data_IF_330265052272
#
_entry.id   IF_330265052272
#
_cell.length_a   1.000
_cell.length_b   1.000
_cell.length_c   1.000
_cell.angle_alpha   90.00
_cell.angle_beta   90.00
_cell.angle_gamma   90.00
#
_symmetry.space_group_name_H-M   'P 1'
#
loop_
_entity.id
_entity.type
_entity.pdbx_description
1 polymer ?
#
# COMPACT_ATOMS: atom_id res chain seq x y z
N UNK A 1 -24.19 -52.21 -9.28
CA UNK A 1 -23.29 -51.33 -8.63
C UNK A 1 -23.84 -50.78 -7.62
N UNK A 2 -23.17 -50.64 -6.53
CA UNK A 2 -23.49 -49.62 -5.38
C UNK A 2 -23.29 -48.65 -5.23
N UNK A 3 -24.08 -47.56 -5.41
CA UNK A 3 -23.98 -46.06 -5.32
C UNK A 3 -23.08 -45.47 -4.30
N UNK A 4 -21.72 -45.14 -4.16
CA UNK A 4 -21.40 -45.14 -3.27
C UNK A 4 -21.75 -43.26 -2.58
N UNK A 5 -22.40 -42.92 -2.04
CA UNK A 5 -22.90 -41.81 -1.24
C UNK A 5 -21.52 -41.16 -1.11
N UNK A 6 -21.33 -39.82 -1.77
CA UNK A 6 -20.41 -39.03 -2.08
C UNK A 6 -20.68 -38.29 -0.62
N UNK A 7 -20.10 -37.99 0.30
CA UNK A 7 -20.05 -37.21 1.73
C UNK A 7 -19.62 -35.19 0.97
N UNK A 8 -20.28 -34.69 1.18
CA UNK A 8 -19.78 -33.11 1.17
C UNK A 8 -20.16 -32.39 2.48
N UNK A 9 -19.07 -32.10 2.65
CA UNK A 9 -18.76 -31.21 4.25
C UNK A 9 -19.54 -29.84 3.99
N UNK A 10 -20.00 -29.09 4.70
CA UNK A 10 -20.71 -27.91 4.73
C UNK A 10 -19.61 -27.02 4.84
N UNK A 11 -19.26 -25.66 3.86
CA UNK A 11 -18.57 -24.61 4.50
C UNK A 11 -19.08 -23.59 4.71
N UNK A 12 -19.82 -23.21 5.69
CA UNK A 12 -19.83 -22.22 6.51
C UNK A 12 -19.38 -20.78 5.83
N UNK A 13 -20.10 -19.67 5.76
CA UNK A 13 -19.74 -17.85 5.25
C UNK A 13 -18.86 -17.37 6.50
N UNK A 14 -18.51 -18.02 7.53
CA UNK A 14 -17.74 -18.23 8.90
C UNK A 14 -16.67 -18.55 8.73
N UNK A 15 -16.15 -19.24 7.76
CA UNK A 15 -14.95 -20.43 7.70
C UNK A 15 -13.80 -19.93 8.27
N UNK A 16 -13.61 -18.62 7.47
CA UNK A 16 -12.17 -18.03 8.11
C UNK A 16 -12.06 -17.15 9.16
N UNK A 17 -13.05 -17.57 10.35
CA UNK A 17 -13.14 -16.93 11.72
C UNK A 17 -12.64 -18.28 12.88
N UNK A 18 -12.06 -19.73 11.90
CA UNK A 18 -11.92 -21.24 12.68
C UNK A 18 -10.38 -21.02 12.99
N UNK A 19 -9.74 -20.38 12.32
CA UNK A 19 -7.89 -20.17 11.86
C UNK A 19 -7.57 -18.95 12.25
N UNK A 20 -6.66 -18.56 13.16
CA UNK A 20 -5.62 -17.39 12.83
C UNK A 20 -5.35 -17.09 11.76
N UNK A 21 -4.71 -17.70 10.68
CA UNK A 21 -3.89 -17.77 9.46
C UNK A 21 -5.14 -17.17 8.26
N UNK A 22 -6.50 -17.59 8.47
CA UNK A 22 -7.50 -17.44 7.79
C UNK A 22 -7.92 -15.79 8.22
N UNK A 23 -7.65 -15.64 9.07
CA UNK A 23 -8.30 -14.20 9.71
C UNK A 23 -7.21 -13.68 8.84
N UNK A 24 -6.14 -13.66 9.43
CA UNK A 24 -4.48 -12.60 8.63
C UNK A 24 -5.22 -12.64 7.21
N UNK A 25 -5.50 -13.89 6.47
CA UNK A 25 -5.51 -13.72 5.16
C UNK A 25 -6.79 -12.77 5.01
N UNK A 26 -7.81 -12.70 5.31
CA UNK A 26 -9.39 -12.08 4.74
C UNK A 26 -8.85 -10.72 5.92
N UNK A 27 -8.57 -10.72 6.22
CA UNK A 27 -7.67 -8.94 7.06
C UNK A 27 -6.85 -8.40 5.56
N UNK A 28 -5.67 -9.07 5.19
CA UNK A 28 -5.09 -8.91 3.88
C UNK A 28 -5.37 -8.49 3.09
N UNK A 29 -6.77 -9.38 2.23
CA UNK A 29 -7.48 -9.24 1.04
C UNK A 29 -8.81 -7.90 1.52
N UNK A 30 -8.97 -7.47 2.35
CA UNK A 30 -9.81 -6.66 2.82
C UNK A 30 -9.12 -4.96 2.53
N UNK A 31 -7.50 -5.16 2.41
CA UNK A 31 -7.04 -3.99 2.23
C UNK A 31 -6.92 -3.39 1.02
N UNK A 32 -7.67 -4.63 -0.12
CA UNK A 32 -8.30 -3.76 -1.45
C UNK A 32 -9.03 -3.04 -1.48
N UNK A 33 -9.84 -3.32 -0.26
CA UNK A 33 -11.14 -1.80 -0.83
C UNK A 33 -10.51 -0.83 -0.56
N UNK A 34 -9.88 -0.68 0.97
CA UNK A 34 -9.11 0.72 0.99
C UNK A 34 -7.99 1.50 0.49
N UNK A 35 -7.44 0.46 -0.56
CA UNK A 35 -6.50 0.79 -1.86
C UNK A 35 -8.20 1.22 -2.97
N UNK A 36 -9.06 0.80 -3.01
CA UNK A 36 -9.15 1.48 -4.04
C UNK A 36 -10.18 2.88 -3.92
N UNK A 37 -10.76 2.68 -2.54
CA UNK A 37 -11.40 3.90 -2.17
C UNK A 37 -10.19 4.97 -1.95
N UNK A 38 -9.11 4.86 -1.34
CA UNK A 38 -7.77 5.78 -1.79
C UNK A 38 -7.32 6.42 -2.88
N UNK A 39 -7.35 5.12 -3.79
CA UNK A 39 -7.45 5.77 -5.38
C UNK A 39 -8.65 6.37 -5.60
N UNK A 40 -9.50 6.70 -5.43
CA UNK A 40 -11.21 7.64 -5.78
C UNK A 40 -10.92 8.92 -5.34
N UNK A 41 -10.03 8.83 -4.12
CA UNK A 41 -10.46 10.14 -2.97
C UNK A 41 -8.96 11.10 -3.82
N UNK A 42 -8.22 10.67 -4.02
CA UNK A 42 -6.82 10.92 -4.54
C UNK A 42 -7.01 10.87 -6.65
N UNK A 43 -8.18 10.28 -7.02
CA UNK A 43 -8.44 10.97 -8.36
C UNK A 43 -9.96 12.06 -8.19
N UNK A 44 -10.52 11.98 -7.34
CA UNK A 44 -11.08 13.68 -6.79
C UNK A 44 -9.99 14.35 -6.94
N UNK A 45 -9.25 14.53 -5.93
CA UNK A 45 -8.25 15.47 -6.09
C UNK A 45 -7.98 15.72 -7.25
N UNK A 46 -7.37 15.23 -8.40
CA UNK A 46 -6.69 15.24 -9.11
C UNK A 46 -7.80 15.91 -10.04
N UNK A 47 -9.24 15.63 -9.96
CA UNK A 47 -10.23 15.91 -10.73
C UNK A 47 -10.55 17.25 -10.16
N UNK A 48 -10.60 17.78 -9.16
CA UNK A 48 -10.80 19.25 -8.83
C UNK A 48 -9.87 19.99 -8.61
N UNK A 49 -8.23 19.40 -8.58
CA UNK A 49 -7.07 20.49 -9.23
C UNK A 49 -7.12 20.84 -11.02
N UNK A 50 -8.00 20.28 -11.86
CA UNK A 50 -8.47 20.56 -12.82
C UNK A 50 -9.59 21.85 -13.10
N UNK A 51 -10.42 21.75 -12.08
CA UNK A 51 -11.28 22.83 -11.99
C UNK A 51 -11.00 24.19 -11.70
N UNK A 52 -9.71 23.91 -10.93
CA UNK A 52 -9.12 25.28 -10.78
C UNK A 52 -9.28 25.61 -8.99
N UNK A 53 -8.44 26.48 -8.27
CA UNK A 53 -8.18 26.64 -6.66
C UNK A 53 -9.66 26.45 -5.87
N UNK A 54 -10.52 26.96 -5.93
CA UNK A 54 -11.60 27.01 -5.00
C UNK A 54 -12.17 25.64 -5.34
N UNK A 55 -12.34 24.85 -5.97
CA UNK A 55 -12.57 23.42 -6.19
C UNK A 55 -11.80 22.43 -5.71
N UNK A 56 -10.11 22.63 -5.71
CA UNK A 56 -9.14 22.09 -4.90
C UNK A 56 -9.44 22.20 -3.18
N UNK A 57 -9.84 23.56 -3.14
CA UNK A 57 -9.80 24.12 -1.46
C UNK A 57 -10.84 23.52 -0.97
N UNK A 58 -11.89 22.91 -1.83
CA UNK A 58 -13.19 22.39 -1.25
C UNK A 58 -12.59 20.92 -1.52
N UNK A 59 -11.51 20.17 -2.02
CA UNK A 59 -11.58 18.69 -1.80
C UNK A 59 -10.23 18.97 -0.49
N UNK A 60 -9.63 19.87 -0.39
CA UNK A 60 -8.14 20.09 0.60
C UNK A 60 -9.43 20.25 2.17
N UNK A 61 -10.19 20.64 2.22
CA UNK A 61 -11.23 21.04 3.34
C UNK A 61 -11.59 19.41 3.34
N UNK A 62 -12.32 19.09 2.82
CA UNK A 62 -13.09 17.76 3.02
C UNK A 62 -11.78 16.79 3.96
N UNK A 63 -10.27 16.68 3.46
CA UNK A 63 -9.30 16.07 3.99
C UNK A 63 -8.63 16.12 5.14
N UNK A 64 -9.20 17.25 6.11
CA UNK A 64 -9.16 18.12 7.13
C UNK A 64 -10.09 17.31 7.76
N UNK A 65 -11.14 17.24 7.39
CA UNK A 65 -12.42 16.47 8.45
C UNK A 65 -11.65 15.16 9.57
N UNK A 66 -12.19 15.06 10.65
CA UNK A 66 -11.78 14.06 11.53
C UNK A 66 -12.07 12.77 11.11
N UNK A 67 -13.35 12.35 10.07
CA UNK A 67 -13.62 11.68 9.82
C UNK A 67 -12.53 10.70 8.52
N UNK A 68 -12.53 11.99 7.96
CA UNK A 68 -10.88 11.51 6.49
C UNK A 68 -9.82 11.47 6.87
N UNK A 69 -9.69 11.55 8.32
CA UNK A 69 -8.36 12.06 8.82
C UNK A 69 -8.42 10.28 9.31
N UNK A 70 -9.15 10.30 10.35
CA UNK A 70 -9.53 8.54 10.97
C UNK A 70 -9.45 7.64 9.66
N UNK A 71 -10.27 7.86 8.40
CA UNK A 71 -10.11 6.73 7.44
C UNK A 71 -7.97 7.09 6.42
N UNK A 72 -7.51 7.77 6.60
CA UNK A 72 -6.51 7.97 6.23
C UNK A 72 -5.45 7.08 7.09
N UNK A 73 -5.69 7.01 8.61
CA UNK A 73 -4.52 6.60 9.40
C UNK A 73 -5.39 5.35 9.44
N UNK A 74 -6.41 4.58 9.13
CA UNK A 74 -7.00 3.28 9.09
C UNK A 74 -5.90 2.35 7.38
N UNK A 75 -6.52 3.38 6.29
CA UNK A 75 -5.68 2.98 5.04
C UNK A 75 -3.87 2.75 5.46
N UNK A 76 -3.48 3.88 6.03
CA UNK A 76 -2.36 3.34 5.99
C UNK A 76 -2.01 2.39 6.94
N UNK A 77 -2.73 2.29 8.11
CA UNK A 77 -2.72 0.65 8.77
C UNK A 77 -2.43 -0.68 7.82
N UNK A 78 -3.49 -0.47 7.00
CA UNK A 78 -4.18 -1.87 5.83
C UNK A 78 -2.64 -1.51 4.67
N UNK A 79 -1.90 0.06 4.52
CA UNK A 79 -0.83 -0.01 3.76
C UNK A 79 0.32 -0.89 4.23
N UNK A 80 0.40 -0.55 5.39
CA UNK A 80 1.58 -1.16 6.15
C UNK A 80 1.58 -2.70 6.36
N UNK A 81 0.54 -3.20 6.56
CA UNK A 81 0.11 -4.28 6.93
C UNK A 81 0.40 -5.32 5.43
N UNK A 82 -0.55 -4.57 4.27
CA UNK A 82 -0.15 -5.06 3.05
C UNK A 82 1.36 -5.66 2.54
N UNK A 83 1.80 -4.07 2.44
CA UNK A 83 3.53 -4.19 1.87
C UNK A 83 4.50 -5.03 3.13
N UNK A 84 4.09 -5.25 4.06
CA UNK A 84 5.02 -6.77 4.70
C UNK A 84 4.73 -8.05 4.14
N UNK A 85 2.75 -7.94 3.80
CA UNK A 85 2.79 -9.22 3.52
C UNK A 85 3.15 -9.33 2.07
N UNK A 86 2.94 -8.64 1.41
CA UNK A 86 3.18 -8.56 -0.08
C UNK A 86 4.91 -9.00 -0.38
N UNK A 87 5.67 -8.43 0.67
CA UNK A 87 6.99 -9.06 0.81
C UNK A 87 7.29 -10.40 1.18
N UNK A 88 6.60 -10.66 1.86
CA UNK A 88 6.74 -12.29 2.55
C UNK A 88 5.88 -13.31 1.24
N UNK A 89 5.43 -12.73 0.65
CA UNK A 89 4.95 -13.83 -0.16
C UNK A 89 5.57 -13.25 -1.75
N UNK A 90 6.35 -12.44 -1.78
CA UNK A 90 7.13 -12.49 -2.97
C UNK A 90 8.64 -13.19 -3.67
N UNK A 91 8.79 -13.96 -2.42
CA UNK A 91 10.14 -14.94 -2.74
C UNK A 91 9.52 -16.58 -3.07
N UNK A 92 8.50 -16.40 -2.98
CA UNK A 92 7.37 -17.99 -3.63
C UNK A 92 6.76 -17.84 -4.60
N UNK A 93 6.49 -16.51 -4.91
CA UNK A 93 5.85 -16.22 -6.41
C UNK A 93 7.12 -15.55 -7.75
N UNK A 94 8.49 -14.85 -7.33
CA UNK A 94 8.94 -14.62 -7.98
C UNK A 94 9.74 -15.74 -8.36
N UNK A 95 10.89 -16.01 -9.44
CA UNK A 95 11.98 -16.71 -9.83
C UNK A 95 12.81 -16.55 -9.25
N UNK A 96 13.39 -17.86 -8.82
CA UNK A 96 14.48 -18.49 -7.90
C UNK A 96 16.11 -16.89 -8.29
N UNK A 97 15.98 -15.65 -7.23
CA UNK A 97 17.14 -15.20 -7.22
C UNK A 97 17.97 -15.48 -7.12
N UNK A 98 19.11 -15.63 -7.67
CA UNK A 98 20.58 -15.47 -7.39
C UNK A 98 21.42 -14.90 -7.86
N UNK A 99 22.43 -14.60 -6.46
CA UNK A 99 23.41 -13.42 -6.77
C UNK A 99 24.89 -14.41 -6.90
N UNK A 100 25.66 -14.05 -7.57
CA UNK A 100 27.35 -14.78 -7.20
C UNK A 100 27.20 -16.20 -7.29
N UNK A 101 26.48 -16.79 -8.29
CA UNK A 101 25.85 -18.27 -8.27
C UNK A 101 25.18 -18.82 -7.23
N UNK A 102 25.04 -17.90 -6.18
CA UNK A 102 24.16 -18.19 -4.94
C UNK A 102 22.70 -18.04 -5.00
N UNK A 103 21.92 -18.76 -4.61
CA UNK A 103 20.35 -18.62 -4.25
C UNK A 103 20.10 -17.92 -2.99
N UNK A 104 19.44 -16.40 -3.10
CA UNK A 104 19.21 -15.07 -2.47
C UNK A 104 18.19 -16.48 -1.15
N UNK A 105 18.64 -16.09 -0.24
CA UNK A 105 18.05 -16.67 1.03
C UNK A 105 16.34 -15.58 1.37
N UNK A 106 14.99 -16.38 1.37
CA UNK A 106 13.60 -15.95 0.79
C UNK A 106 13.80 -14.27 2.30
N UNK A 107 14.62 -14.83 3.33
CA UNK A 107 14.51 -13.69 4.31
C UNK A 107 15.09 -12.44 3.93
N UNK A 108 16.23 -12.58 3.36
CA UNK A 108 16.91 -11.36 2.62
C UNK A 108 16.30 -10.38 1.65
N UNK A 109 15.39 -11.30 0.58
CA UNK A 109 14.38 -10.76 -0.26
C UNK A 109 13.20 -10.06 0.51
N UNK A 110 12.71 -10.43 1.80
CA UNK A 110 11.68 -10.07 2.51
C UNK A 110 12.13 -8.45 3.28
N UNK A 111 13.16 -8.44 4.01
CA UNK A 111 13.81 -7.58 4.85
C UNK A 111 14.32 -6.51 4.07
N UNK A 112 14.74 -6.88 2.73
CA UNK A 112 15.52 -5.73 1.76
C UNK A 112 14.47 -4.91 1.24
N UNK A 113 12.88 -5.67 0.45
CA UNK A 113 12.26 -5.27 0.09
C UNK A 113 11.42 -4.39 1.39
N UNK A 114 10.91 -4.76 2.55
CA UNK A 114 10.47 -3.84 3.56
C UNK A 114 11.61 -2.71 4.05
N UNK A 115 12.28 -2.72 3.94
CA UNK A 115 13.88 -1.56 4.27
C UNK A 115 13.94 -0.83 3.49
N UNK A 116 13.73 -1.55 1.95
CA UNK A 116 13.38 -0.14 0.83
C UNK A 116 12.17 0.54 0.70
N UNK A 117 11.09 -0.30 0.56
CA UNK A 117 9.99 0.72 1.24
C UNK A 117 9.83 1.68 2.05
N UNK A 118 10.40 1.10 3.41
CA UNK A 118 10.79 1.94 4.13
C UNK A 118 11.79 3.33 3.99
N UNK A 119 12.69 2.86 3.47
CA UNK A 119 13.54 4.22 3.46
C UNK A 119 12.96 5.32 2.40
N UNK A 120 12.51 4.68 0.94
CA UNK A 120 11.74 5.75 0.14
C UNK A 120 10.42 6.51 1.01
N UNK A 121 9.59 5.83 1.66
CA UNK A 121 8.43 6.37 2.25
C UNK A 121 8.95 7.77 3.20
N UNK A 122 9.96 7.39 4.18
CA UNK A 122 10.68 8.05 4.66
C UNK A 122 11.69 9.46 3.88
N UNK A 123 12.12 9.23 2.88
CA UNK A 123 12.59 10.10 1.92
C UNK A 123 11.80 10.86 1.21
N UNK A 124 10.03 10.22 0.88
CA UNK A 124 9.47 11.31 0.32
C UNK A 124 8.98 11.92 1.57
N UNK A 125 8.60 11.30 2.61
CA UNK A 125 8.18 12.30 3.68
C UNK A 125 8.96 13.35 4.10
N UNK A 126 10.30 13.38 4.22
CA UNK A 126 11.33 14.15 4.54
C UNK A 126 11.07 14.78 3.79
N UNK A 127 11.39 14.89 1.95
CA UNK A 127 11.09 15.71 1.28
C UNK A 127 9.54 16.86 1.47
N UNK A 128 8.72 16.20 1.58
CA UNK A 128 7.07 17.02 1.71
C UNK A 128 7.81 17.43 2.79
N UNK A 129 8.36 17.45 3.93
CA UNK A 129 8.56 17.86 5.31
C UNK A 129 9.34 19.60 5.05
N UNK A 130 10.32 19.04 4.05
CA UNK A 130 10.88 20.00 4.00
C UNK A 130 12.49 19.83 5.51
N UNK A 131 12.57 18.30 5.98
CA UNK A 131 13.50 17.90 6.40
C UNK A 131 14.67 17.46 5.62
N UNK A 132 14.77 17.48 4.52
CA UNK A 132 16.08 17.16 3.42
C UNK A 132 17.05 17.73 3.91
N UNK A 133 17.97 17.85 3.71
CA UNK A 133 19.28 18.83 3.96
C UNK A 133 19.32 19.33 2.16
N UNK A 134 19.95 20.48 2.36
CA UNK A 134 20.04 21.77 0.98
C UNK A 134 20.41 21.08 0.30
N UNK A 135 21.85 20.39 0.11
CA UNK A 135 21.99 19.65 -1.02
C UNK A 135 21.38 18.64 -1.74
N UNK A 136 20.57 18.01 -0.58
CA UNK A 136 19.91 16.87 -1.91
C UNK A 136 18.36 17.64 -2.19
N UNK A 137 18.05 18.46 -1.45
CA UNK A 137 16.50 19.65 -1.72
C UNK A 137 16.89 20.18 -3.06
N UNK A 138 18.03 20.34 -3.36
CA UNK A 138 18.10 21.12 -4.50
C UNK A 138 18.42 20.21 -5.69
N UNK A 139 19.08 19.37 -5.80
CA UNK A 139 19.13 18.01 -6.46
C UNK A 139 17.67 17.85 -6.66
N UNK A 140 16.77 17.59 -6.03
CA UNK A 140 15.60 16.72 -6.23
C UNK A 140 14.93 18.21 -6.70
N UNK A 141 14.63 19.36 -6.72
CA UNK A 141 14.27 20.24 -7.57
C UNK A 141 14.45 20.30 -8.97
N UNK A 142 15.82 20.29 -8.95
CA UNK A 142 16.41 20.27 -10.55
C UNK A 142 15.73 18.89 -11.27
N UNK A 143 15.62 17.85 -10.48
CA UNK A 143 14.67 16.68 -11.58
C UNK A 143 13.46 17.07 -11.39
N UNK A 144 13.13 16.98 -11.06
CA UNK A 144 10.91 17.45 -10.95
C UNK A 144 11.21 18.88 -11.33
N UNK A 145 11.18 19.12 -12.07
CA UNK A 145 10.67 20.92 -12.60
C UNK A 145 9.70 21.42 -11.77
N UNK A 146 9.40 22.20 -11.86
CA UNK A 146 8.25 22.89 -10.80
C UNK A 146 7.47 23.16 -11.88
N UNK A 147 5.98 22.75 -11.90
CA UNK A 147 5.06 22.41 -12.93
C UNK A 147 4.57 25.03 -12.86
N UNK A 148 4.94 24.68 -14.13
CA UNK A 148 4.86 26.18 -14.49
C UNK A 148 3.34 26.64 -13.90
N UNK A 149 3.51 27.64 -12.40
CA UNK A 149 2.43 28.28 -12.84
C UNK A 149 2.23 29.36 -13.74
N UNK A 150 1.41 29.26 -14.60
CA UNK A 150 1.31 29.99 -15.74
C UNK A 150 -0.52 30.05 -15.60
#
# INVERSE_FOLDING_TARGET
MTEVKTYRRAMPATWWLRNPFYLVYMVREASAVFFFLYALVLLWGLYTLSLGEAAYDGWRAMLATPAMIAFHVVAAAFALLHTVTWFMVLPKTAPTLRFGGRVVPDLAVVVIGVAAAAAISLFVYGWIAGLLPPWLADIVRMLVPAGGAS
#
